data_IF_154185686271
#
_entry.id   IF_154185686271
#
_cell.length_a   1.000
_cell.length_b   1.000
_cell.length_c   1.000
_cell.angle_alpha   90.00
_cell.angle_beta   90.00
_cell.angle_gamma   90.00
#
_symmetry.space_group_name_H-M   'P 1'
#
loop_
_entity.id
_entity.type
_entity.pdbx_description
1 polymer ?
#
# COMPACT_ATOMS: atom_id res chain seq x y z
N UNK A 1 25.85 -19.95 10.87
CA UNK A 1 24.81 -20.50 9.90
C UNK A 1 23.12 -20.33 10.14
N UNK A 2 22.64 -19.58 9.96
CA UNK A 2 21.08 -19.45 10.47
C UNK A 2 20.62 -18.30 9.70
N UNK A 3 20.18 -17.85 8.66
CA UNK A 3 19.26 -16.84 8.03
C UNK A 3 17.67 -16.63 8.04
N UNK A 4 17.29 -15.58 8.10
CA UNK A 4 15.92 -15.25 7.73
C UNK A 4 16.02 -13.56 6.98
N UNK A 5 15.80 -13.11 5.56
CA UNK A 5 15.72 -12.12 4.99
C UNK A 5 14.49 -12.16 5.38
N UNK A 6 13.99 -10.95 5.72
CA UNK A 6 12.49 -10.30 5.39
C UNK A 6 12.42 -8.99 4.12
N UNK A 7 11.53 -9.02 3.58
CA UNK A 7 11.88 -8.56 2.35
C UNK A 7 10.87 -7.68 2.32
N UNK A 8 10.10 -7.02 3.04
CA UNK A 8 9.37 -5.86 3.64
C UNK A 8 10.35 -5.03 3.59
N UNK A 9 9.51 -3.69 2.40
CA UNK A 9 9.91 -2.52 2.23
C UNK A 9 9.18 -1.61 3.12
N UNK A 10 9.55 -1.83 4.46
CA UNK A 10 9.10 -1.32 5.37
C UNK A 10 9.73 0.19 5.73
N UNK A 11 9.14 1.08 5.29
CA UNK A 11 9.03 2.65 6.01
C UNK A 11 9.95 3.08 7.33
N UNK A 12 10.45 3.87 7.42
CA UNK A 12 10.72 4.09 8.60
C UNK A 12 10.81 5.59 9.35
N UNK A 13 10.68 6.26 10.27
CA UNK A 13 10.49 7.50 10.77
C UNK A 13 12.27 7.59 11.10
N UNK A 14 12.58 8.86 10.89
CA UNK A 14 14.05 9.19 11.50
C UNK A 14 13.55 9.45 12.77
N UNK A 15 14.95 9.63 14.02
CA UNK A 15 14.20 10.35 15.67
C UNK A 15 13.86 11.82 15.55
N UNK A 16 14.62 12.16 14.29
CA UNK A 16 14.59 13.81 14.22
C UNK A 16 13.65 14.54 13.41
N UNK A 17 12.82 13.36 12.33
CA UNK A 17 12.03 13.70 11.36
C UNK A 17 10.78 12.88 11.50
N UNK A 18 9.82 13.24 12.57
CA UNK A 18 8.63 12.11 13.53
C UNK A 18 7.57 12.24 12.25
N UNK A 19 7.47 12.81 10.98
CA UNK A 19 6.65 12.99 9.72
C UNK A 19 7.44 12.95 8.45
N UNK A 20 8.42 12.23 8.57
CA UNK A 20 9.27 11.83 7.13
C UNK A 20 9.41 10.61 6.90
N UNK A 21 9.09 10.49 5.21
CA UNK A 21 9.41 9.00 4.76
C UNK A 21 10.96 8.80 4.40
N UNK A 22 11.45 7.85 4.96
CA UNK A 22 13.09 7.38 4.37
C UNK A 22 13.35 6.07 3.09
N UNK A 23 13.49 6.28 2.17
CA UNK A 23 13.89 5.20 1.58
C UNK A 23 15.12 4.47 1.47
N UNK A 24 15.17 3.35 1.81
CA UNK A 24 16.42 2.37 1.73
C UNK A 24 17.19 2.17 0.84
N UNK A 25 18.43 2.64 0.63
CA UNK A 25 18.72 1.94 -0.90
C UNK A 25 19.81 -0.04 0.07
N UNK A 26 20.23 -0.71 -1.04
CA UNK A 26 20.46 -1.82 -0.83
C UNK A 26 22.00 -1.93 0.25
N UNK A 27 22.23 -0.67 0.11
CA UNK A 27 23.76 -0.29 0.84
C UNK A 27 23.51 -0.26 2.58
N UNK A 28 22.36 0.34 3.04
CA UNK A 28 21.48 0.66 4.15
C UNK A 28 21.01 -0.34 5.05
N UNK A 29 21.49 -1.83 4.26
CA UNK A 29 20.70 -3.33 4.97
C UNK A 29 20.97 -3.53 6.19
N UNK A 30 22.24 -3.46 6.73
CA UNK A 30 22.81 -3.64 7.98
C UNK A 30 23.57 -2.65 8.91
N UNK A 31 22.86 -1.53 8.93
CA UNK A 31 23.19 -0.38 9.60
C UNK A 31 22.22 -0.59 10.97
N UNK A 32 22.45 -0.73 11.65
CA UNK A 32 21.61 -0.73 13.63
C UNK A 32 21.72 0.34 13.79
N UNK A 33 21.96 1.27 13.37
CA UNK A 33 21.94 2.43 14.06
C UNK A 33 20.38 2.93 13.78
N UNK A 34 20.08 3.16 12.27
CA UNK A 34 19.20 3.28 11.97
C UNK A 34 17.49 2.30 12.22
N UNK A 35 17.95 1.39 12.70
CA UNK A 35 16.92 0.25 13.22
C UNK A 35 16.21 1.14 14.15
N UNK A 36 14.50 1.73 14.46
CA UNK A 36 13.95 1.67 15.37
C UNK A 36 13.11 0.32 15.53
N UNK A 37 13.62 -0.11 16.88
CA UNK A 37 13.38 -1.66 17.53
C UNK A 37 12.14 -1.22 18.23
N UNK A 38 11.29 0.05 18.89
CA UNK A 38 10.15 0.06 19.53
C UNK A 38 8.40 0.57 18.30
N UNK A 39 9.39 -0.04 16.95
CA UNK A 39 7.98 0.93 15.92
C UNK A 39 7.75 -0.08 15.12
N UNK A 40 8.24 -1.53 15.24
CA UNK A 40 7.46 -2.51 14.72
C UNK A 40 6.67 -3.50 15.53
N UNK A 41 5.47 -2.69 14.81
CA UNK A 41 3.98 -3.23 15.40
C UNK A 41 4.01 -4.30 14.18
N UNK A 42 4.20 -5.86 13.79
CA UNK A 42 4.05 -6.38 13.45
C UNK A 42 2.30 -5.80 12.50
N UNK A 43 1.99 -5.83 11.19
CA UNK A 43 0.81 -5.78 10.75
C UNK A 43 0.37 -7.09 11.10
N UNK A 44 -0.80 -6.84 12.07
CA UNK A 44 -1.94 -7.97 12.61
C UNK A 44 -2.69 -8.42 11.92
N UNK A 45 -2.80 -7.56 10.67
CA UNK A 45 -3.99 -7.66 9.31
C UNK A 45 -3.92 -6.97 8.25
N UNK A 46 -3.51 -7.95 7.16
CA UNK A 46 -3.22 -8.13 5.85
C UNK A 46 -4.63 -7.70 4.76
N UNK A 47 -4.80 -6.90 4.32
CA UNK A 47 -5.76 -6.75 3.11
C UNK A 47 -5.43 -7.12 1.96
N UNK A 48 -6.14 -8.31 1.32
CA UNK A 48 -5.74 -8.03 -0.50
C UNK A 48 -7.52 -8.33 -0.96
N UNK A 49 -7.72 -8.34 -2.20
CA UNK A 49 -8.46 -8.54 -2.89
C UNK A 49 -8.24 -9.77 -3.67
N UNK A 50 -9.56 -10.92 -3.83
CA UNK A 50 -9.40 -11.88 -4.44
C UNK A 50 -8.93 -12.22 -5.96
N UNK A 51 -8.49 -11.19 -6.38
CA UNK A 51 -7.34 -11.68 -7.65
C UNK A 51 -6.47 -13.00 -7.59
N UNK A 52 -6.90 -13.65 -8.77
CA UNK A 52 -6.33 -15.29 -9.08
C UNK A 52 -4.59 -15.46 -8.38
N UNK A 53 -3.89 -14.15 -8.59
CA UNK A 53 -2.54 -14.46 -8.00
C UNK A 53 -2.21 -14.34 -6.66
N UNK A 54 -3.48 -13.37 -5.70
CA UNK A 54 -3.10 -13.42 -4.31
C UNK A 54 -4.20 -14.95 -4.10
N UNK A 55 -5.10 -15.57 -4.87
CA UNK A 55 -5.81 -16.64 -4.27
C UNK A 55 -4.57 -18.12 -4.50
N UNK A 56 -4.20 -17.89 -5.13
CA UNK A 56 -2.80 -18.84 -5.63
C UNK A 56 -2.48 -19.90 -4.80
N UNK A 57 -1.98 -20.98 -4.82
CA UNK A 57 -1.68 -22.00 -3.95
C UNK A 57 0.17 -21.62 -3.56
N UNK A 58 0.57 -21.41 -4.53
CA UNK A 58 2.05 -20.91 -3.83
C UNK A 58 2.05 -19.39 -2.91
N UNK A 59 0.69 -18.82 -3.58
CA UNK A 59 1.10 -17.09 -2.58
C UNK A 59 0.43 -17.49 -1.46
N UNK A 60 -0.61 -18.29 -1.01
CA UNK A 60 -0.76 -18.84 0.33
C UNK A 60 0.52 -19.29 0.89
N UNK A 61 0.51 -20.13 0.75
CA UNK A 61 2.06 -20.90 0.87
C UNK A 61 3.41 -20.12 1.71
N UNK A 62 3.37 -18.67 0.78
CA UNK A 62 4.46 -17.84 0.89
C UNK A 62 3.07 -17.07 2.04
N UNK A 63 2.37 -17.07 2.25
CA UNK A 63 2.14 -15.55 3.14
C UNK A 63 1.94 -16.60 4.12
N UNK A 64 1.38 -18.23 4.48
CA UNK A 64 1.66 -18.92 5.66
C UNK A 64 2.86 -18.77 6.24
N UNK A 65 4.04 -19.15 5.28
CA UNK A 65 5.16 -19.20 5.75
C UNK A 65 6.04 -18.02 6.54
N UNK A 66 5.26 -16.86 5.93
CA UNK A 66 6.10 -15.48 6.73
C UNK A 66 5.29 -15.08 7.80
N UNK A 67 4.15 -16.08 8.29
CA UNK A 67 3.10 -15.27 9.22
C UNK A 67 2.12 -14.15 9.40
N UNK A 68 1.82 -14.46 7.73
CA UNK A 68 1.23 -13.16 7.24
C UNK A 68 -0.54 -13.33 7.60
N UNK A 69 -1.54 -12.95 8.05
CA UNK A 69 -2.49 -12.72 8.24
C UNK A 69 -2.91 -12.26 6.73
N UNK A 70 -3.83 -12.95 6.10
CA UNK A 70 -5.00 -12.30 5.08
C UNK A 70 -6.49 -12.39 5.52
N UNK A 71 -6.96 -11.23 5.90
CA UNK A 71 -8.48 -10.85 6.20
C UNK A 71 -9.18 -11.16 4.58
N UNK A 72 -10.44 -12.42 4.90
CA UNK A 72 -11.16 -12.71 3.86
C UNK A 72 -11.79 -11.36 3.37
N UNK A 73 -11.65 -11.19 2.17
CA UNK A 73 -12.39 -9.79 1.44
C UNK A 73 -13.37 -10.31 0.42
N UNK A 74 -14.46 -9.94 0.19
CA UNK A 74 -15.80 -10.45 -0.11
C UNK A 74 -15.45 -10.12 -1.90
N UNK A 75 -16.09 -10.44 -2.74
CA UNK A 75 -15.18 -10.56 -4.56
C UNK A 75 -16.29 -9.43 -4.67
N UNK A 76 -15.64 -8.70 -5.49
CA UNK A 76 -16.43 -7.40 -6.32
C UNK A 76 -17.22 -6.30 -5.22
N UNK A 77 -16.18 -6.33 -4.63
CA UNK A 77 -16.68 -5.15 -3.27
C UNK A 77 -15.35 -4.04 -3.22
N UNK A 78 -14.86 -3.32 -4.33
CA UNK A 78 -14.13 -2.03 -4.29
C UNK A 78 -14.47 -1.50 -3.29
N UNK A 79 -15.84 -1.11 -2.69
CA UNK A 79 -16.36 -0.41 -1.12
C UNK A 79 -15.53 -0.28 -0.17
N UNK A 80 -15.42 -1.71 0.00
CA UNK A 80 -14.61 -2.24 1.04
C UNK A 80 -13.11 -2.32 1.13
N UNK A 81 -12.07 -1.70 -0.14
CA UNK A 81 -11.01 -1.53 -0.60
C UNK A 81 -10.45 -0.38 -0.29
N UNK A 82 -9.86 -0.01 0.77
CA UNK A 82 -9.48 1.58 1.16
C UNK A 82 -8.31 2.19 0.34
N UNK A 83 -7.72 0.95 -0.81
CA UNK A 83 -6.61 1.20 -1.76
C UNK A 83 -7.00 2.04 -2.91
N UNK A 84 -8.48 1.82 -3.07
CA UNK A 84 -9.03 2.28 -4.07
C UNK A 84 -9.18 3.71 -4.22
N UNK A 85 -9.67 4.25 -2.96
CA UNK A 85 -9.58 6.07 -2.68
C UNK A 85 -8.22 6.73 -2.82
N UNK A 86 -7.05 5.85 -2.32
CA UNK A 86 -5.77 6.43 -2.25
C UNK A 86 -5.19 6.23 -4.40
N UNK A 87 -5.75 5.51 -4.66
CA UNK A 87 -5.20 5.25 -6.10
C UNK A 87 -5.91 6.13 -6.99
N UNK A 88 -7.26 6.35 -6.02
CA UNK A 88 -8.17 8.02 -6.77
C UNK A 88 -7.11 9.27 -6.81
N UNK A 89 -6.92 9.37 -5.48
CA UNK A 89 -6.29 10.54 -5.10
C UNK A 89 -4.92 10.91 -5.83
N UNK A 90 -4.16 9.82 -6.29
CA UNK A 90 -2.82 9.22 -7.18
C UNK A 90 -3.32 9.92 -8.31
N UNK A 91 -4.46 9.65 -9.21
CA UNK A 91 -4.79 9.69 -10.64
C UNK A 91 -5.31 11.27 -10.27
N UNK A 92 -5.47 12.26 -9.32
CA UNK A 92 -6.24 13.55 -9.46
C UNK A 92 -4.59 14.13 -9.46
N UNK A 93 -3.60 13.72 -8.41
CA UNK A 93 -2.25 14.23 -8.17
C UNK A 93 -1.56 14.30 -9.63
N UNK A 94 -1.45 13.07 -10.23
CA UNK A 94 -0.65 13.10 -11.99
C UNK A 94 -1.73 13.81 -12.57
N UNK A 95 -3.27 13.68 -12.59
CA UNK A 95 -3.66 14.54 -14.03
C UNK A 95 -3.37 16.22 -13.62
N UNK A 96 -3.23 17.11 -12.04
CA UNK A 96 -2.67 17.85 -12.01
C UNK A 96 -1.34 18.45 -12.35
N UNK A 97 -0.43 17.58 -11.60
CA UNK A 97 1.10 17.90 -11.74
C UNK A 97 1.60 17.31 -12.82
N UNK A 98 1.01 16.27 -13.55
CA UNK A 98 1.99 16.23 -15.00
C UNK A 98 1.07 16.08 -16.14
N UNK A 99 0.38 16.74 -16.51
CA UNK A 99 -0.44 17.00 -17.94
C UNK A 99 0.69 16.32 -18.67
N UNK A 100 -0.56 15.32 -19.29
CA UNK A 100 -0.09 15.14 -20.77
C UNK A 100 0.78 13.73 -20.72
N UNK A 101 0.76 12.99 -19.62
CA UNK A 101 1.71 12.15 -18.80
C UNK A 101 1.07 10.59 -19.49
N UNK A 102 -0.57 10.49 -19.69
CA UNK A 102 -1.42 9.51 -20.43
C UNK A 102 -0.51 9.62 -21.79
N UNK A 103 -0.21 10.88 -22.41
CA UNK A 103 0.04 10.52 -24.04
C UNK A 103 1.64 10.11 -24.45
N UNK A 104 2.12 10.17 -23.33
CA UNK A 104 3.71 9.43 -23.63
C UNK A 104 3.52 7.73 -24.03
N UNK A 105 4.14 7.82 -25.27
CA UNK A 105 4.28 6.73 -26.20
C UNK A 105 5.16 5.75 -25.21
N UNK A 106 4.78 4.45 -25.47
CA UNK A 106 5.32 3.30 -24.68
C UNK A 106 6.91 3.23 -25.07
N UNK A 107 7.99 3.76 -24.32
CA UNK A 107 9.18 3.76 -24.56
C UNK A 107 9.92 4.04 -23.41
N UNK A 108 10.91 2.70 -23.67
CA UNK A 108 11.89 2.80 -21.73
C UNK A 108 12.62 4.19 -21.39
N UNK A 109 12.31 5.22 -21.95
CA UNK A 109 12.61 6.72 -21.52
C UNK A 109 10.98 7.11 -20.78
N UNK A 110 10.32 6.98 -21.52
CA UNK A 110 9.04 7.18 -21.10
C UNK A 110 8.66 6.17 -19.70
N UNK A 111 8.94 5.29 -19.90
CA UNK A 111 8.49 3.98 -18.40
C UNK A 111 8.91 4.72 -17.08
N UNK A 112 10.48 5.13 -17.22
CA UNK A 112 10.77 5.70 -16.37
C UNK A 112 10.34 7.01 -15.97
N UNK A 113 10.03 8.13 -16.96
CA UNK A 113 9.03 9.24 -16.42
C UNK A 113 7.73 8.80 -15.96
N UNK A 114 7.14 7.86 -16.19
CA UNK A 114 6.09 7.68 -15.57
C UNK A 114 6.18 6.96 -14.21
N UNK A 115 6.87 6.32 -14.19
CA UNK A 115 7.28 5.73 -12.59
C UNK A 115 8.41 6.48 -11.72
N UNK A 116 8.63 7.64 -12.18
CA UNK A 116 9.33 8.77 -11.82
C UNK A 116 7.78 10.00 -11.03
N UNK A 117 6.89 10.00 -11.82
CA UNK A 117 5.43 10.81 -11.71
C UNK A 117 4.91 9.85 -10.90
N UNK A 118 4.66 8.81 -10.58
CA UNK A 118 4.12 7.61 -9.89
C UNK A 118 4.43 7.74 -8.63
N UNK A 119 5.85 7.77 -7.97
CA UNK A 119 6.45 8.02 -6.80
C UNK A 119 6.49 9.50 -6.77
N UNK A 120 6.36 10.37 -7.06
CA UNK A 120 6.02 12.10 -7.07
C UNK A 120 4.72 11.89 -6.51
N UNK A 121 3.44 11.62 -6.83
CA UNK A 121 1.88 11.38 -7.09
C UNK A 121 2.19 10.81 -5.18
N UNK A 122 2.37 9.80 -5.50
CA UNK A 122 2.70 8.58 -3.91
C UNK A 122 3.28 9.60 -2.66
N UNK A 123 4.15 10.24 -2.86
CA UNK A 123 4.55 11.22 -1.48
C UNK A 123 3.56 12.38 -1.40
N UNK A 124 2.96 12.50 -2.39
CA UNK A 124 2.03 13.83 -2.08
C UNK A 124 0.79 13.89 -1.98
N UNK A 125 0.46 11.82 -1.54
CA UNK A 125 -1.00 12.15 -0.89
C UNK A 125 -0.84 12.01 0.69
N UNK A 126 -1.32 12.67 1.04
CA UNK A 126 -1.33 12.93 2.43
C UNK A 126 -1.41 12.39 3.57
N UNK A 127 -1.00 11.74 4.34
CA UNK A 127 -0.76 10.51 5.20
C UNK A 127 -2.38 10.80 6.24
N UNK A 128 -2.83 12.05 6.60
CA UNK A 128 -4.19 11.82 7.21
C UNK A 128 -5.49 11.18 6.30
N UNK A 129 -4.94 11.41 5.25
CA UNK A 129 -6.20 10.62 4.53
C UNK A 129 -6.04 9.22 4.07
N UNK A 130 -4.86 8.47 4.44
CA UNK A 130 -4.92 7.17 4.44
C UNK A 130 -5.45 6.65 5.80
N UNK A 131 -4.95 7.23 6.60
CA UNK A 131 -5.52 6.85 7.85
C UNK A 131 -7.15 7.27 8.27
N UNK A 132 -7.66 8.16 7.34
CA UNK A 132 -9.09 8.62 7.68
C UNK A 132 -10.08 7.16 6.96
N UNK A 133 -9.11 6.64 6.00
CA UNK A 133 -9.70 5.88 5.05
C UNK A 133 -9.57 4.25 5.75
N UNK A 134 -8.43 4.12 6.30
CA UNK A 134 -8.57 3.11 7.24
C UNK A 134 -9.48 3.20 8.41
N UNK A 135 -9.34 4.19 9.40
CA UNK A 135 -10.40 4.61 10.35
C UNK A 135 -11.91 4.05 9.75
N UNK A 136 -12.11 4.67 8.24
CA UNK A 136 -13.41 4.26 7.91
C UNK A 136 -14.00 2.82 7.91
N UNK A 137 -13.03 2.12 7.88
CA UNK A 137 -13.56 0.30 8.01
C UNK A 137 -14.40 0.06 8.62
N UNK A 138 -14.89 0.54 10.03
CA UNK A 138 -15.88 -0.28 10.54
C UNK A 138 -17.52 0.56 9.69
N UNK A 139 -17.34 1.76 9.70
CA UNK A 139 -18.23 2.24 9.20
C UNK A 139 -19.03 1.76 7.76
N UNK A 140 -17.75 1.50 6.55
CA UNK A 140 -18.04 0.61 5.12
C UNK A 140 -18.72 -0.58 5.64
N UNK A 141 -18.14 -1.59 6.47
CA UNK A 141 -18.66 -2.54 6.61
C UNK A 141 -20.28 -2.78 7.19
N UNK A 142 -20.56 -1.92 8.51
CA UNK A 142 -21.69 -1.56 8.52
C UNK A 142 -22.70 -0.90 7.55
N UNK A 143 -22.04 -0.05 6.45
CA UNK A 143 -22.92 0.39 5.37
C UNK A 143 -23.40 -0.86 4.43
N UNK A 144 -22.16 -1.60 3.79
CA UNK A 144 -22.76 -3.09 3.71
C UNK A 144 -23.44 -3.99 4.04
N UNK A 145 -23.70 -4.14 5.48
CA UNK A 145 -24.71 -4.74 6.42
C UNK A 145 -25.90 -4.22 5.86
N UNK A 146 -25.71 -2.89 6.32
CA UNK A 146 -27.34 -2.56 5.77
C UNK A 146 -27.94 -2.69 4.64
N UNK A 147 -27.00 -2.39 3.67
CA UNK A 147 -27.36 -2.87 1.91
C UNK A 147 -27.61 -4.33 2.09
N UNK A 148 -27.26 -4.94 2.45
CA UNK A 148 -27.45 -6.40 2.51
C UNK A 148 -26.37 -7.20 1.29
N UNK A 149 -25.30 -6.62 1.38
CA UNK A 149 -24.27 -7.04 0.55
C UNK A 149 -24.29 -6.28 -0.87
N UNK A 150 -25.22 -5.29 -0.80
CA UNK A 150 -25.57 -4.47 -2.04
C UNK A 150 -24.32 -3.54 -2.12
N UNK A 151 -24.51 -2.77 -3.10
CA UNK A 151 -23.97 -1.35 -3.06
C UNK A 151 -23.72 -0.21 -2.26
N UNK A 152 -22.39 0.10 -1.84
CA UNK A 152 -22.31 1.44 -1.13
C UNK A 152 -22.21 2.75 -1.43
N UNK A 153 -22.28 4.01 -0.47
CA UNK A 153 -21.51 4.75 -1.04
C UNK A 153 -19.78 5.49 -1.44
N UNK A 154 -19.21 4.08 -0.60
CA UNK A 154 -18.03 3.97 -0.87
C UNK A 154 -17.47 4.03 -1.90
#
# INVERSE_FOLDING_TARGET
MEGAYSDESSVQTAPDTPNGWVFRTPEHKYDKEVINIQAHVKAEITMMDNAKIHTAAKTKEWLERHGIWVQEHPPHSPDLNPIEHVWKKMKEILRRDFPGLHLLKDTEANRAKVADALRAAWERVPQDLIDRLIDSMPRRLQAVRKAKGWYTKY
#
